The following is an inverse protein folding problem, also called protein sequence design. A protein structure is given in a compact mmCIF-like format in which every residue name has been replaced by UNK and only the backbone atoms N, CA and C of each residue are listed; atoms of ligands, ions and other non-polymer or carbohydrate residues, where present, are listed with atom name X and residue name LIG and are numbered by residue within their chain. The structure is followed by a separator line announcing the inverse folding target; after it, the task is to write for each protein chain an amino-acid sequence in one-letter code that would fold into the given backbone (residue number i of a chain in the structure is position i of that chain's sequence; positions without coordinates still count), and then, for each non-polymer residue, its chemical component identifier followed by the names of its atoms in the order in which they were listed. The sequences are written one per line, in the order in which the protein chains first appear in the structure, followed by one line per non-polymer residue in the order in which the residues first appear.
data_IF_964925606772
#
_entry.id   IF_964925606772
#
_cell.length_a   1.000
_cell.length_b   1.000
_cell.length_c   1.000
_cell.angle_alpha   90.00
_cell.angle_beta   90.00
_cell.angle_gamma   90.00
#
_symmetry.space_group_name_H-M   'P 1'
#
loop_
_entity.id
_entity.type
_entity.pdbx_description
1 polymer ?
#
# COMPACT_ATOMS: atom_id res chain seq x y z
N UNK A 1 10.69 -30.10 -0.62
CA UNK A 1 9.75 -28.90 -0.79
C UNK A 1 10.51 -27.68 -0.18
N UNK A 2 11.73 -27.40 -0.98
CA UNK A 2 12.23 -26.33 -0.11
C UNK A 2 11.64 -25.12 0.35
N UNK A 3 11.71 -24.82 1.15
CA UNK A 3 11.53 -24.06 2.43
C UNK A 3 12.63 -22.57 2.10
N UNK A 4 11.54 -21.46 0.87
CA UNK A 4 12.59 -20.44 0.38
C UNK A 4 12.61 -19.62 2.03
N UNK A 5 13.84 -19.99 3.22
CA UNK A 5 13.90 -18.95 3.76
C UNK A 5 14.37 -17.28 3.68
N UNK A 6 13.13 -16.65 3.32
CA UNK A 6 13.40 -15.11 2.98
C UNK A 6 14.14 -14.78 5.01
N UNK A 7 15.64 -14.65 4.41
CA UNK A 7 16.25 -13.35 5.18
C UNK A 7 15.31 -12.52 5.67
N UNK A 8 14.44 -12.29 6.65
CA UNK A 8 13.69 -11.40 7.08
C UNK A 8 14.54 -10.37 7.69
N UNK A 9 15.05 -9.16 6.63
CA UNK A 9 15.72 -7.79 7.13
C UNK A 9 14.43 -6.88 7.81
N UNK A 10 15.05 -6.22 8.56
CA UNK A 10 14.17 -5.31 9.95
C UNK A 10 13.66 -4.65 8.52
N UNK A 11 12.11 -4.83 8.59
CA UNK A 11 11.29 -3.79 7.70
C UNK A 11 11.84 -2.35 8.38
N UNK A 12 12.69 -1.38 7.22
CA UNK A 12 12.25 -0.42 6.77
C UNK A 12 11.23 0.08 6.44
N UNK A 13 10.99 1.97 6.31
CA UNK A 13 10.26 2.48 5.74
C UNK A 13 10.60 3.92 5.24
N UNK A 14 10.80 4.70 4.26
CA UNK A 14 10.69 5.76 3.66
C UNK A 14 9.51 6.04 2.82
N UNK A 15 9.04 7.20 3.13
CA UNK A 15 7.57 7.68 2.83
C UNK A 15 7.79 9.05 2.45
N UNK A 16 7.33 9.39 1.37
CA UNK A 16 7.17 11.02 0.68
C UNK A 16 5.53 11.30 1.42
N UNK A 17 5.48 11.80 2.09
CA UNK A 17 3.45 12.31 2.86
C UNK A 17 3.86 13.90 2.69
N UNK A 18 2.25 14.02 2.37
CA UNK A 18 2.02 15.86 1.97
C UNK A 18 0.78 15.56 3.07
N UNK A 19 0.55 16.82 3.70
CA UNK A 19 -0.22 16.88 4.17
C UNK A 19 -1.36 17.57 4.14
N UNK A 20 -2.92 17.97 3.97
CA UNK A 20 -3.75 18.63 3.17
C UNK A 20 -3.44 20.25 3.03
N UNK A 21 -2.72 20.74 3.72
CA UNK A 21 -2.70 22.14 4.11
C UNK A 21 -0.53 22.33 4.33
N UNK A 22 0.05 21.16 4.00
CA UNK A 22 1.51 21.02 4.39
C UNK A 22 2.57 21.24 3.00
N UNK A 23 3.90 21.54 3.35
CA UNK A 23 5.10 21.07 2.53
C UNK A 23 5.12 19.42 2.30
N UNK A 24 5.50 19.01 1.61
CA UNK A 24 5.78 17.93 1.31
C UNK A 24 6.89 17.30 2.55
N UNK A 25 7.11 16.53 3.18
CA UNK A 25 7.96 15.81 4.34
C UNK A 25 8.47 14.22 3.60
N UNK A 26 9.48 13.82 4.25
CA UNK A 26 10.16 12.97 4.50
C UNK A 26 9.82 12.05 5.75
N UNK A 27 9.04 10.74 5.95
CA UNK A 27 9.11 9.90 6.71
C UNK A 27 9.43 8.96 6.83
N UNK A 28 10.90 8.66 8.03
CA UNK A 28 11.58 7.53 8.04
C UNK A 28 10.85 6.63 9.29
N UNK A 29 10.95 5.00 8.83
CA UNK A 29 10.45 4.21 9.75
C UNK A 29 11.79 3.44 10.06
N UNK A 30 12.17 3.13 11.15
CA UNK A 30 13.48 2.13 12.05
C UNK A 30 12.81 1.36 12.43
N UNK A 31 13.68 0.34 13.01
CA UNK A 31 12.61 -0.80 13.97
C UNK A 31 11.31 -0.61 14.13
N UNK A 32 10.52 -1.50 13.04
CA UNK A 32 9.17 -1.80 13.61
C UNK A 32 9.51 -2.95 15.33
N UNK A 33 7.85 -2.10 15.55
CA UNK A 33 7.49 -3.36 16.87
C UNK A 33 6.74 -4.12 16.47
N UNK A 34 5.94 -4.54 15.24
CA UNK A 34 5.30 -5.46 14.78
C UNK A 34 5.31 -5.31 13.45
N UNK A 35 4.70 -6.45 12.44
CA UNK A 35 4.45 -6.31 11.22
C UNK A 35 3.03 -7.14 11.09
N UNK A 36 1.68 -6.53 10.30
CA UNK A 36 0.57 -6.72 10.41
C UNK A 36 0.27 -7.15 9.07
N UNK A 37 0.46 -8.40 8.52
CA UNK A 37 0.22 -9.22 7.47
C UNK A 37 -1.19 -10.15 7.06
N UNK A 38 -1.79 -9.79 5.96
CA UNK A 38 -2.78 -10.70 4.91
C UNK A 38 -2.83 -11.24 4.02
N UNK A 39 -2.57 -12.70 3.90
CA UNK A 39 -1.98 -13.18 2.73
C UNK A 39 -3.59 -14.22 2.17
N UNK A 40 -4.62 -13.74 2.62
CA UNK A 40 -5.53 -13.99 2.72
C UNK A 40 -6.58 -13.32 2.64
N UNK A 41 -7.51 -13.24 1.16
CA UNK A 41 -8.75 -12.55 1.88
C UNK A 41 -9.96 -12.59 2.59
N UNK A 42 -9.80 -13.92 4.01
CA UNK A 42 -10.41 -13.64 5.10
C UNK A 42 -10.01 -13.04 6.04
N UNK A 43 -8.90 -13.00 5.99
CA UNK A 43 -7.24 -11.91 6.90
C UNK A 43 -7.56 -10.41 6.92
N UNK A 44 -8.24 -10.16 5.33
CA UNK A 44 -7.88 -8.44 5.62
C UNK A 44 -8.89 -7.56 6.42
N UNK A 45 -9.92 -8.10 6.07
CA UNK A 45 -10.64 -7.17 7.87
C UNK A 45 -10.06 -7.85 8.98
N UNK A 46 -9.67 -8.52 9.37
CA UNK A 46 -9.06 -9.15 11.00
C UNK A 46 -7.57 -7.63 11.10
N UNK A 47 -6.48 -8.23 10.00
CA UNK A 47 -6.01 -7.43 9.65
C UNK A 47 -5.71 -5.94 9.94
N UNK A 48 -7.07 -5.16 9.25
CA UNK A 48 -7.08 -3.98 8.84
C UNK A 48 -7.46 -3.76 10.29
N UNK A 49 -8.09 -4.04 10.89
CA UNK A 49 -8.81 -4.05 12.67
C UNK A 49 -7.39 -3.33 13.22
N UNK A 50 -6.65 -4.71 12.95
CA UNK A 50 -5.07 -4.81 14.07
C UNK A 50 -4.73 -3.26 13.50
N UNK A 51 -4.67 -2.66 12.55
CA UNK A 51 -3.91 -1.61 12.19
C UNK A 51 -4.85 -0.32 13.26
N UNK A 52 -5.95 -0.39 13.00
CA UNK A 52 -6.40 0.69 13.59
C UNK A 52 -6.55 0.64 15.33
N UNK A 53 -6.37 -0.20 15.74
CA UNK A 53 -6.11 -1.32 17.34
C UNK A 53 -4.85 -0.54 17.73
N UNK A 54 -3.73 -1.00 16.46
CA UNK A 54 -2.44 -0.47 16.29
C UNK A 54 -2.44 1.24 17.07
N UNK A 55 -3.11 1.99 15.29
CA UNK A 55 -3.12 3.49 15.52
C UNK A 55 -4.02 3.78 16.74
N UNK A 56 -4.54 3.55 17.15
CA UNK A 56 -5.39 3.45 18.60
C UNK A 56 -4.48 3.97 19.55
N UNK A 57 -3.82 3.20 19.68
CA UNK A 57 -2.72 3.01 20.78
C UNK A 57 -1.60 4.19 20.86
N UNK A 58 -1.43 4.87 19.66
CA UNK A 58 -0.76 6.20 19.62
C UNK A 58 0.32 5.01 18.35
N UNK A 59 0.43 4.03 18.15
CA UNK A 59 1.81 3.66 17.21
C UNK A 59 1.31 4.10 15.55
N UNK A 60 2.83 4.23 15.20
CA UNK A 60 2.57 4.89 13.64
C UNK A 60 2.58 3.23 12.38
N UNK A 61 1.36 3.10 11.98
CA UNK A 61 1.37 1.87 10.59
C UNK A 61 1.77 2.45 9.45
N UNK A 62 2.76 2.12 8.59
CA UNK A 62 3.02 2.76 7.54
C UNK A 62 2.81 1.12 5.92
N UNK A 63 2.67 1.37 5.65
CA UNK A 63 2.26 -0.43 4.47
C UNK A 63 1.33 0.02 3.38
N UNK A 64 0.56 -0.50 2.85
CA UNK A 64 -0.20 -0.89 1.60
C UNK A 64 -1.20 -1.93 1.71
N UNK A 65 -2.17 -1.66 1.04
CA UNK A 65 -3.05 -2.57 0.48
C UNK A 65 -3.24 -2.88 -0.86
N UNK A 66 -3.21 -4.33 -0.85
CA UNK A 66 -3.14 -4.85 -2.45
C UNK A 66 -4.69 -4.67 -2.90
N UNK A 67 -4.35 -3.96 -4.35
CA UNK A 67 -5.93 -3.97 -4.96
C UNK A 67 -6.93 -5.59 -4.92
N UNK A 68 -6.17 -6.67 -5.20
CA UNK A 68 -6.84 -7.40 -4.83
C UNK A 68 -7.55 -8.18 -3.41
N UNK A 69 -6.85 -7.39 -2.49
CA UNK A 69 -7.91 -7.16 -0.86
C UNK A 69 -8.82 -6.86 -1.55
N UNK A 70 -9.72 -6.01 -2.27
CA UNK A 70 -11.19 -5.99 -2.61
C UNK A 70 -12.31 -6.64 -2.00
N UNK A 71 -12.12 -7.98 -2.90
CA UNK A 71 -12.97 -9.65 -2.15
C UNK A 71 -12.88 -9.91 -0.88
N UNK A 72 -11.52 -9.20 0.13
CA UNK A 72 -11.77 -9.35 1.76
C UNK A 72 -12.49 -8.21 2.22
N UNK A 73 -12.29 -7.30 1.54
CA UNK A 73 -13.52 -5.94 1.98
C UNK A 73 -15.09 -6.00 1.99
N UNK A 74 -15.76 -6.43 0.75
CA UNK A 74 -16.43 -6.89 0.48
C UNK A 74 -16.46 -7.63 -0.97
N UNK A 75 -17.24 -9.09 -0.59
CA UNK A 75 -17.36 -10.45 -1.11
C UNK A 75 -18.38 -10.02 -2.54
N UNK A 76 -18.78 -8.78 -2.87
CA UNK A 76 -19.39 -8.89 -3.99
C UNK A 76 -18.38 -8.53 -5.40
N UNK A 77 -16.80 -7.95 -4.79
CA UNK A 77 -16.01 -8.04 -5.72
C UNK A 77 -15.30 -9.69 -6.08
N UNK A 78 -14.27 -9.68 -7.77
CA UNK A 78 -13.89 -10.71 -7.65
C UNK A 78 -12.23 -11.00 -6.86
N UNK A 79 -12.49 -12.67 -6.99
CA UNK A 79 -11.35 -13.06 -5.95
C UNK A 79 -10.42 -13.09 -7.21
N UNK A 80 -9.12 -12.33 -6.49
CA UNK A 80 -7.83 -12.99 -7.31
C UNK A 80 -6.79 -12.85 -6.23
N UNK A 81 -5.49 -13.75 -7.11
CA UNK A 81 -4.51 -14.03 -5.97
C UNK A 81 -3.39 -12.43 -6.82
N UNK A 82 -2.90 -12.95 -5.52
CA UNK A 82 -1.44 -11.78 -5.91
C UNK A 82 -0.38 -12.48 -5.05
N UNK A 83 0.67 -11.90 -5.53
CA UNK A 83 2.30 -13.12 -5.50
C UNK A 83 2.63 -11.97 -4.01
N UNK A 84 2.09 -10.98 -3.58
CA UNK A 84 2.33 -9.90 -2.42
C UNK A 84 1.40 -10.45 -1.68
N UNK A 85 1.51 -10.05 -0.22
CA UNK A 85 0.10 -10.09 0.86
C UNK A 85 -0.67 -9.00 0.61
N UNK A 86 -2.35 -9.47 0.28
CA UNK A 86 -3.23 -8.52 0.54
C UNK A 86 -2.86 -7.34 1.46
N UNK A 87 -3.05 -7.40 3.09
CA UNK A 87 -2.85 -6.09 3.87
C UNK A 87 -1.21 -6.09 3.98
N UNK A 88 -0.01 -5.24 4.09
CA UNK A 88 0.70 -5.34 4.59
C UNK A 88 1.20 -3.81 5.71
N UNK A 89 1.60 -4.44 6.68
CA UNK A 89 1.88 -2.66 7.86
C UNK A 89 2.66 -3.22 8.80
N UNK A 90 4.19 -2.04 8.34
CA UNK A 90 5.08 -1.98 9.19
C UNK A 90 4.47 -1.32 10.59
N UNK A 91 4.76 -1.84 11.56
CA UNK A 91 3.96 -0.59 13.01
C UNK A 91 5.28 -0.45 13.52
N UNK A 92 5.43 1.13 14.24
CA UNK A 92 6.33 1.87 14.85
C UNK A 92 5.75 2.91 15.95
N UNK A 93 6.71 2.75 16.98
CA UNK A 93 6.66 3.69 17.97
C UNK A 93 6.97 4.68 17.28
N UNK A 94 8.08 5.07 16.99
CA UNK A 94 8.06 6.64 16.20
C UNK A 94 8.67 6.68 14.67
N UNK A 95 8.07 7.54 14.23
CA UNK A 95 8.64 7.91 12.79
C UNK A 95 9.47 9.13 12.99
N UNK A 96 10.66 9.56 11.96
CA UNK A 96 11.19 10.57 12.13
C UNK A 96 11.11 11.75 10.67
N UNK A 97 10.62 12.80 10.55
CA UNK A 97 10.63 13.57 9.69
C UNK A 97 12.36 13.84 9.38
N UNK A 98 12.33 13.46 8.09
CA UNK A 98 13.55 14.12 7.32
C UNK A 98 12.78 15.51 6.54
N UNK A 99 14.20 16.54 7.29
CA UNK A 99 14.25 17.52 6.03
C UNK A 99 14.35 17.23 4.71
N UNK A 100 14.14 17.88 3.51
CA UNK A 100 14.85 18.09 1.97
C UNK A 100 16.24 17.85 1.83
N UNK A 101 16.67 18.75 2.94
CA UNK A 101 18.21 18.48 2.90
C UNK A 101 18.81 17.03 3.33
N UNK A 102 18.33 16.34 4.08
CA UNK A 102 18.64 15.24 4.64
C UNK A 102 18.37 13.78 4.15
N UNK A 103 16.90 13.89 2.93
CA UNK A 103 16.20 13.06 2.34
C UNK A 103 17.25 12.33 1.85
N UNK A 104 17.49 10.74 2.10
CA UNK A 104 18.42 9.99 1.23
C UNK A 104 17.82 10.38 -0.26
N UNK A 105 18.95 10.32 -1.35
CA UNK A 105 18.65 10.58 -2.53
C UNK A 105 17.85 9.56 -2.80
N UNK A 106 16.39 9.48 -3.15
CA UNK A 106 15.90 9.12 -4.42
C UNK A 106 16.42 8.34 -5.54
N UNK A 107 17.00 7.14 -5.27
CA UNK A 107 17.56 7.49 -6.70
C UNK A 107 16.96 6.65 -7.99
N UNK A 108 15.64 7.06 -7.96
CA UNK A 108 14.66 6.72 -8.97
C UNK A 108 13.70 8.18 -8.61
N UNK A 109 13.86 8.70 -9.71
CA UNK A 109 12.92 9.77 -10.58
C UNK A 109 11.62 8.69 -10.27
N UNK A 110 10.28 8.86 -9.99
CA UNK A 110 9.08 8.29 -10.24
C UNK A 110 8.70 7.90 -11.62
N UNK A 111 9.49 8.57 -12.07
CA UNK A 111 9.09 9.21 -13.93
C UNK A 111 9.89 8.04 -14.82
N UNK A 112 9.41 6.83 -15.07
CA UNK A 112 9.21 6.43 -16.12
C UNK A 112 8.58 7.38 -16.86
N UNK A 113 8.68 7.90 -18.48
CA UNK A 113 7.49 8.26 -19.19
C UNK A 113 6.28 7.20 -18.81
N UNK A 114 5.25 7.67 -18.91
CA UNK A 114 3.49 7.21 -18.77
C UNK A 114 4.09 6.89 -20.08
N UNK A 115 3.65 5.39 -21.02
CA UNK A 115 3.73 5.04 -22.24
C UNK A 115 2.68 6.40 -22.23
N UNK A 116 3.19 6.88 -23.72
CA UNK A 116 2.28 8.17 -24.81
C UNK A 116 1.42 7.33 -25.12
N UNK A 117 0.68 6.53 -24.66
CA UNK A 117 -0.64 5.85 -25.22
C UNK A 117 -1.08 6.76 -26.02
N UNK A 118 -1.13 7.20 -27.28
CA UNK A 118 -2.08 8.01 -27.67
C UNK A 118 -3.58 7.49 -27.84
N UNK A 119 -4.52 8.34 -27.67
CA UNK A 119 -5.95 8.34 -27.57
C UNK A 119 -6.74 6.76 -27.88
N UNK A 120 -5.88 6.75 -29.39
CA UNK A 120 -6.00 5.68 -29.99
C UNK A 120 -5.89 4.00 -29.65
N UNK A 121 -4.97 3.91 -28.99
CA UNK A 121 -4.17 2.85 -28.19
C UNK A 121 -5.50 2.21 -27.30
N UNK A 122 -5.90 3.23 -25.96
CA UNK A 122 -6.61 3.10 -25.07
C UNK A 122 -8.18 2.54 -25.40
N UNK A 123 -8.69 3.19 -26.64
CA UNK A 123 -9.85 2.22 -27.45
C UNK A 123 -9.91 0.98 -28.07
N UNK A 124 -8.70 0.71 -28.25
CA UNK A 124 -8.74 -0.79 -28.65
C UNK A 124 -8.78 -1.64 -27.69
N UNK A 125 -8.42 -1.40 -26.61
CA UNK A 125 -8.49 -2.62 -25.34
C UNK A 125 -9.51 -1.94 -24.19
N UNK A 126 -10.38 -0.89 -24.58
CA UNK A 126 -11.85 -0.30 -23.76
C UNK A 126 -12.68 -1.49 -24.08
N UNK A 127 -13.18 -2.06 -23.26
CA UNK A 127 -14.39 -2.64 -23.00
C UNK A 127 -15.52 -1.69 -22.33
N UNK A 128 -16.69 -1.66 -23.51
CA UNK A 128 -17.64 -0.85 -22.97
C UNK A 128 -17.77 -0.68 -21.70
N UNK A 129 -17.53 -0.25 -20.52
CA UNK A 129 -17.84 0.05 -19.53
C UNK A 129 -19.69 0.18 -19.65
N UNK A 130 -20.73 -1.17 -19.18
CA UNK A 130 -21.84 -0.84 -19.25
C UNK A 130 -22.52 0.35 -18.68
N UNK A 131 -23.19 1.06 -19.29
CA UNK A 131 -23.85 2.29 -18.05
C UNK A 131 -24.28 1.58 -17.07
N UNK A 132 -23.87 1.97 -16.11
CA UNK A 132 -24.49 2.03 -14.62
C UNK A 132 -26.07 2.19 -14.93
N UNK A 133 -27.05 1.18 -14.35
CA UNK A 133 -28.51 1.41 -14.51
C UNK A 133 -28.71 2.27 -13.37
N UNK A 134 -29.58 3.45 -14.03
CA UNK A 134 -29.93 4.22 -13.33
C UNK A 134 -30.39 3.96 -11.88
N UNK A 135 -29.99 4.08 -10.65
CA UNK A 135 -31.36 3.81 -9.67
C UNK A 135 -32.67 4.69 -9.83
N UNK A 136 -33.48 3.45 -9.35
CA UNK A 136 -34.91 3.70 -9.57
C UNK A 136 -35.20 4.33 -8.01
#
# INVERSE_FOLDING_TARGET
MSDTQVTRRTPYVLLRYVAPDGAPVWLEGLHPVGVIEAHTHAAVLPALAQVEQATAHGLTAIGFVAYEAAHGLDSAFPRANAPLPLVWFAVFEQVHELSEAGAPFCPHPLCPPLPQAGEDEWARHAVPLHPSPARQ
#
